data_IF_064100516206
#
_entry.id   IF_064100516206
#
_cell.length_a   1.000
_cell.length_b   1.000
_cell.length_c   1.000
_cell.angle_alpha   90.00
_cell.angle_beta   90.00
_cell.angle_gamma   90.00
#
_symmetry.space_group_name_H-M   'P 1'
#
loop_
_entity.id
_entity.type
_entity.pdbx_description
1 polymer ?
#
# COMPACT_ATOMS: atom_id res chain seq x y z
N UNK A 1 0.94 -20.08 18.20
CA UNK A 1 0.81 -18.96 18.57
C UNK A 1 -0.66 -18.03 17.23
N UNK A 2 -1.50 -17.68 17.82
CA UNK A 2 -1.75 -17.02 16.76
C UNK A 2 -0.66 -16.05 16.33
N UNK A 3 -0.63 -15.83 14.34
CA UNK A 3 0.30 -14.77 14.08
C UNK A 3 0.76 -13.40 14.15
N UNK A 4 -0.07 -13.07 15.26
CA UNK A 4 -0.20 -11.94 15.57
C UNK A 4 -1.29 -10.88 16.08
N UNK A 5 -1.28 -9.49 16.49
CA UNK A 5 -2.35 -8.87 16.41
C UNK A 5 -3.03 -8.66 15.25
N UNK A 6 -3.90 -8.74 15.15
CA UNK A 6 -4.97 -8.49 14.06
C UNK A 6 -5.81 -7.11 13.55
N UNK A 7 -5.40 -6.40 12.94
CA UNK A 7 -6.38 -5.23 13.07
C UNK A 7 -6.57 -5.16 11.16
N UNK A 8 -7.80 -4.91 11.03
CA UNK A 8 -8.81 -4.42 9.86
C UNK A 8 -9.31 -3.16 10.01
N UNK A 9 -8.49 -2.14 8.85
CA UNK A 9 -8.48 -0.96 8.49
C UNK A 9 -9.50 -0.54 7.31
N UNK A 10 -10.47 0.56 7.76
CA UNK A 10 -10.84 1.01 5.81
C UNK A 10 -10.51 1.58 5.46
N UNK A 11 -9.99 1.07 4.19
CA UNK A 11 -9.36 2.05 3.20
C UNK A 11 -10.89 3.69 2.60
N UNK A 12 -10.92 4.84 2.58
CA UNK A 12 -11.93 5.68 2.32
C UNK A 12 -12.07 6.19 0.99
N UNK A 13 -10.89 5.89 0.71
CA UNK A 13 -10.44 6.54 -0.79
C UNK A 13 -8.67 6.73 -1.03
N UNK A 14 -8.81 6.90 -2.23
CA UNK A 14 -7.35 7.61 -2.52
C UNK A 14 -7.08 7.51 -3.94
N UNK A 15 -5.97 7.75 -4.35
CA UNK A 15 -5.98 8.43 -5.87
C UNK A 15 -4.15 7.89 -6.35
N UNK A 16 -4.19 7.23 -7.43
CA UNK A 16 -2.90 7.30 -7.54
C UNK A 16 -2.40 7.95 -8.86
N UNK A 17 -1.45 8.98 -8.69
CA UNK A 17 -0.70 10.04 -9.73
C UNK A 17 0.35 9.66 -10.28
N UNK A 18 0.56 8.95 -11.33
CA UNK A 18 1.32 8.45 -12.31
C UNK A 18 1.99 9.21 -13.47
N UNK A 19 3.41 9.16 -14.31
CA UNK A 19 2.75 9.65 -15.49
C UNK A 19 2.14 9.34 -16.51
N UNK A 20 1.59 8.11 -16.79
CA UNK A 20 0.94 7.64 -17.42
C UNK A 20 -0.69 7.04 -17.21
N UNK A 21 -0.41 6.83 -15.54
CA UNK A 21 -1.70 6.27 -15.02
C UNK A 21 -1.92 7.69 -13.76
N UNK A 22 -3.44 7.72 -14.48
CA UNK A 22 -4.33 8.95 -13.42
C UNK A 22 -5.46 8.07 -12.68
N UNK A 23 -5.67 7.39 -11.89
CA UNK A 23 -6.69 7.23 -11.36
C UNK A 23 -7.16 6.94 -9.55
N UNK A 24 -8.42 7.12 -9.73
CA UNK A 24 -8.88 6.97 -8.27
C UNK A 24 -9.77 5.25 -7.77
N UNK A 25 -9.60 5.52 -6.56
CA UNK A 25 -9.97 4.18 -5.68
C UNK A 25 -12.07 4.09 -6.03
N UNK A 26 -12.07 3.06 -6.91
CA UNK A 26 -13.23 2.58 -7.51
C UNK A 26 -14.30 2.52 -6.45
N UNK A 27 -13.85 1.73 -5.07
CA UNK A 27 -14.61 1.97 -4.08
C UNK A 27 -14.02 1.73 -2.38
N UNK A 28 -14.81 1.38 -1.56
CA UNK A 28 -13.97 1.33 -0.22
C UNK A 28 -13.05 0.12 -0.11
N UNK A 29 -12.66 -0.08 0.56
CA UNK A 29 -11.44 -1.13 0.43
C UNK A 29 -11.38 -1.14 1.71
N UNK A 30 -10.46 -2.64 2.16
CA UNK A 30 -9.76 -2.42 3.76
C UNK A 30 -8.49 -3.37 3.09
N UNK A 31 -7.42 -2.91 4.52
CA UNK A 31 -5.88 -3.17 4.93
C UNK A 31 -6.49 -3.99 5.67
N UNK A 32 -6.12 -5.38 5.90
CA UNK A 32 -5.77 -5.96 6.99
C UNK A 32 -4.37 -5.91 7.45
N UNK A 33 -3.83 -5.77 8.59
CA UNK A 33 -2.58 -5.45 9.16
C UNK A 33 -2.74 -6.80 10.18
N UNK A 34 -1.35 -7.77 10.21
CA UNK A 34 -1.22 -8.41 11.14
C UNK A 34 0.36 -7.81 11.68
N UNK A 35 0.37 -7.74 13.73
CA UNK A 35 1.46 -7.66 13.77
C UNK A 35 2.33 -8.51 14.76
N UNK A 36 2.99 -9.18 14.25
CA UNK A 36 4.40 -10.27 14.18
C UNK A 36 4.79 -10.04 16.41
N UNK A 37 4.79 -10.87 16.80
CA UNK A 37 5.85 -10.70 18.25
C UNK A 37 7.00 -10.05 18.39
N UNK A 38 7.78 -10.25 16.40
CA UNK A 38 9.28 -9.53 17.09
C UNK A 38 8.75 -8.13 16.24
N UNK A 39 7.29 -7.14 16.01
CA UNK A 39 7.59 -5.86 15.51
C UNK A 39 7.10 -5.61 14.31
N UNK A 40 6.93 -6.19 13.68
CA UNK A 40 7.48 -6.66 12.09
C UNK A 40 5.59 -6.76 11.68
N UNK A 41 4.93 -5.62 11.27
CA UNK A 41 3.85 -5.47 10.90
C UNK A 41 3.36 -5.98 9.22
N UNK A 42 2.51 -7.05 9.02
CA UNK A 42 2.19 -7.70 7.92
C UNK A 42 0.91 -6.46 7.30
N UNK A 43 1.32 -6.56 5.61
CA UNK A 43 -0.42 -5.80 5.00
C UNK A 43 -0.64 -6.25 4.39
N UNK A 44 -1.80 -6.62 4.14
CA UNK A 44 -2.56 -7.44 2.55
C UNK A 44 -3.62 -6.54 2.60
N UNK A 45 -3.90 -6.09 0.97
CA UNK A 45 -5.62 -5.23 0.48
C UNK A 45 -5.74 -5.85 -0.76
N UNK A 46 -6.77 -5.46 -1.13
CA UNK A 46 -7.47 -5.87 -2.49
C UNK A 46 -7.87 -4.15 -3.42
N UNK A 47 -7.89 -3.79 -3.69
CA UNK A 47 -7.68 -2.49 -4.35
C UNK A 47 -8.28 -2.77 -5.73
N UNK A 48 -9.25 -1.90 -5.72
CA UNK A 48 -9.67 -1.31 -7.51
C UNK A 48 -9.83 -0.17 -7.55
N UNK A 49 -8.76 0.68 -8.72
CA UNK A 49 -8.40 1.60 -9.01
C UNK A 49 -9.08 1.91 -10.85
N UNK A 50 -10.14 2.65 -10.38
CA UNK A 50 -10.26 3.25 -11.46
C UNK A 50 -9.81 4.13 -12.36
N UNK A 51 -9.45 3.95 -13.71
CA UNK A 51 -8.68 5.21 -14.16
C UNK A 51 -9.55 6.01 -14.76
N UNK A 52 -9.09 7.48 -15.36
CA UNK A 52 -9.55 8.40 -15.54
C UNK A 52 -9.66 8.58 -17.11
N UNK A 53 -9.02 7.95 -17.87
CA UNK A 53 -9.10 7.24 -19.22
C UNK A 53 -10.17 6.19 -19.42
N UNK A 54 -10.46 5.59 -18.53
CA UNK A 54 -11.50 4.63 -18.40
C UNK A 54 -10.76 3.60 -17.81
N UNK A 55 -12.12 2.17 -17.63
CA UNK A 55 -11.27 0.69 -17.27
C UNK A 55 -10.19 0.79 -15.92
N UNK A 56 -10.13 -0.41 -15.42
CA UNK A 56 -10.01 -0.65 -14.09
C UNK A 56 -8.81 -1.19 -13.60
N UNK A 57 -7.62 -0.97 -13.14
CA UNK A 57 -6.64 -1.80 -12.39
C UNK A 57 -7.19 -2.84 -10.78
N UNK A 58 -7.12 -3.84 -11.08
CA UNK A 58 -7.53 -4.64 -10.16
C UNK A 58 -5.56 -4.89 -9.23
N UNK A 59 -5.36 -4.21 -7.74
CA UNK A 59 -4.39 -4.62 -7.29
C UNK A 59 -4.43 -5.41 -6.24
N UNK A 60 -3.53 -6.81 -5.97
CA UNK A 60 -3.30 -7.36 -4.84
C UNK A 60 -2.32 -7.01 -4.10
N UNK A 61 -2.26 -5.63 -2.99
CA UNK A 61 -1.03 -5.26 -2.36
C UNK A 61 -0.77 -5.86 -0.65
N UNK A 62 0.96 -6.37 -1.24
CA UNK A 62 1.39 -7.24 0.28
C UNK A 62 2.66 -5.90 0.60
N UNK A 63 2.53 -6.20 2.08
CA UNK A 63 4.03 -4.94 2.61
C UNK A 63 3.83 -5.58 3.65
N UNK A 64 5.00 -5.17 4.68
CA UNK A 64 5.70 -5.26 5.67
C UNK A 64 6.39 -4.14 6.43
N UNK A 65 6.15 -4.08 7.14
CA UNK A 65 6.97 -2.15 8.20
C UNK A 65 7.28 -2.77 9.29
N UNK A 66 8.68 -2.27 9.70
CA UNK A 66 8.99 -2.70 11.15
C UNK A 66 10.07 -1.71 11.18
N UNK A 67 10.56 -1.04 12.18
CA UNK A 67 11.60 -0.17 13.05
C UNK A 67 11.57 -0.23 14.30
N UNK A 68 12.59 1.08 15.25
CA UNK A 68 12.34 1.07 16.51
C UNK A 68 11.20 1.60 17.01
N UNK A 69 11.01 0.89 17.84
CA UNK A 69 9.41 0.90 18.73
C UNK A 69 8.65 2.22 18.37
N UNK A 70 9.49 3.45 19.12
CA UNK A 70 9.60 4.77 19.23
C UNK A 70 9.15 5.34 17.75
N UNK A 71 10.04 5.22 16.61
CA UNK A 71 9.21 5.40 15.55
C UNK A 71 7.97 5.32 14.64
N UNK A 72 7.50 3.92 15.40
CA UNK A 72 6.31 2.89 14.88
C UNK A 72 5.32 3.65 15.81
N UNK A 73 5.67 4.12 16.89
CA UNK A 73 4.81 4.39 17.87
C UNK A 73 3.99 6.26 17.39
N UNK A 74 4.99 6.79 16.36
CA UNK A 74 5.13 8.14 16.22
C UNK A 74 3.69 8.21 14.88
N UNK A 75 4.07 7.32 14.01
CA UNK A 75 3.07 6.89 13.30
C UNK A 75 1.98 6.83 13.36
N UNK A 76 1.33 6.64 14.37
CA UNK A 76 0.33 6.56 14.85
C UNK A 76 -0.53 7.98 15.64
N UNK A 77 0.38 9.01 15.82
CA UNK A 77 0.29 10.00 16.22
C UNK A 77 0.01 11.08 15.24
N UNK A 78 -1.55 11.59 15.09
CA UNK A 78 -1.91 12.74 14.44
C UNK A 78 -0.68 13.81 14.30
N UNK A 79 -0.08 14.60 15.30
CA UNK A 79 0.44 15.85 15.33
C UNK A 79 1.97 15.63 15.06
N UNK A 80 2.77 13.82 14.67
CA UNK A 80 4.34 13.81 14.96
C UNK A 80 4.22 13.40 13.21
N UNK A 81 5.12 14.33 12.67
CA UNK A 81 5.99 13.91 11.50
C UNK A 81 7.35 12.83 11.72
N UNK A 82 7.41 11.85 11.14
CA UNK A 82 7.72 10.81 10.70
C UNK A 82 8.60 10.51 8.94
N UNK A 83 10.22 10.74 9.62
CA UNK A 83 11.07 10.21 8.08
C UNK A 83 10.80 8.93 7.70
N UNK A 84 10.45 8.72 6.77
CA UNK A 84 10.37 7.62 6.11
C UNK A 84 11.68 7.37 6.12
N UNK A 85 12.79 7.10 5.66
CA UNK A 85 14.08 6.75 6.13
C UNK A 85 14.28 5.89 7.87
N UNK A 86 13.57 6.46 8.50
CA UNK A 86 13.94 5.67 10.35
C UNK A 86 13.03 4.88 10.29
N UNK A 87 12.30 3.97 8.81
CA UNK A 87 11.44 2.84 9.09
C UNK A 87 11.58 1.75 7.98
N UNK A 88 11.50 0.62 7.86
CA UNK A 88 11.35 -0.13 6.90
C UNK A 88 9.46 0.12 6.44
N UNK A 89 9.59 0.15 5.05
CA UNK A 89 8.04 -0.46 4.80
C UNK A 89 8.23 0.02 3.72
N UNK A 90 8.22 -1.45 2.99
CA UNK A 90 8.07 -2.01 1.80
C UNK A 90 6.79 -3.45 1.54
N UNK A 91 6.85 -3.33 -0.29
CA UNK A 91 5.68 -4.26 -0.45
C UNK A 91 5.67 -4.47 -1.63
N UNK A 92 4.84 -5.91 -2.44
CA UNK A 92 4.74 -5.60 -3.61
C UNK A 92 3.51 -5.62 -4.03
N UNK A 93 3.13 -5.26 -5.40
CA UNK A 93 1.70 -4.40 -5.87
C UNK A 93 1.25 -5.05 -7.00
N UNK A 94 0.71 -6.67 -7.04
CA UNK A 94 0.67 -7.22 -8.06
C UNK A 94 -0.80 -6.59 -9.05
N UNK A 95 -0.73 -6.43 -10.63
CA UNK A 95 -1.56 -6.12 -11.32
C UNK A 95 -2.08 -6.73 -11.96
N UNK A 96 -3.51 -6.38 -11.99
CA UNK A 96 -4.45 -6.92 -12.96
C UNK A 96 -5.36 -6.21 -13.84
N UNK A 97 -5.14 -6.30 -15.14
CA UNK A 97 -6.15 -5.34 -15.75
C UNK A 97 -6.45 -6.00 -17.26
N UNK A 98 -7.21 -5.48 -18.10
CA UNK A 98 -8.00 -5.91 -19.38
C UNK A 98 -7.37 -4.29 -20.13
N UNK A 99 -6.97 -3.27 -20.07
CA UNK A 99 -6.96 -2.07 -20.22
C UNK A 99 -5.66 -2.15 -21.25
N UNK A 100 -5.87 -2.37 -22.87
CA UNK A 100 -4.55 -2.46 -23.56
C UNK A 100 -3.36 -1.75 -23.48
N UNK A 101 -3.26 -0.29 -22.97
CA UNK A 101 -2.21 0.37 -22.43
C UNK A 101 -1.63 -0.67 -21.67
N UNK A 102 -1.81 -0.97 -20.67
CA UNK A 102 -1.63 -1.32 -19.39
C UNK A 102 -1.59 -2.83 -19.16
N UNK A 103 -1.41 -3.65 -20.31
CA UNK A 103 -1.33 -5.15 -20.33
C UNK A 103 -0.21 -5.83 -20.11
N UNK A 104 0.82 -4.83 -20.11
CA UNK A 104 2.47 -5.38 -19.67
C UNK A 104 2.38 -5.54 -17.99
N UNK A 105 1.61 -5.24 -17.33
CA UNK A 105 1.81 -5.12 -15.60
C UNK A 105 0.86 -6.26 -15.45
N UNK A 106 0.20 -7.05 -16.12
CA UNK A 106 -0.16 -8.68 -15.63
C UNK A 106 0.47 -9.40 -15.74
N UNK A 107 1.99 -9.20 -16.26
CA UNK A 107 2.77 -9.95 -15.98
C UNK A 107 4.51 -9.67 -14.98
N UNK A 108 4.03 -7.94 -14.98
CA UNK A 108 5.15 -7.20 -14.22
C UNK A 108 5.50 -7.85 -12.63
N UNK A 109 6.39 -7.77 -12.25
CA UNK A 109 6.72 -7.10 -10.48
C UNK A 109 6.65 -5.96 -10.44
N UNK A 110 6.30 -5.43 -9.62
CA UNK A 110 5.87 -4.31 -9.15
C UNK A 110 6.57 -3.96 -7.33
N UNK A 111 7.19 -3.34 -7.16
CA UNK A 111 7.51 -3.29 -5.94
C UNK A 111 7.12 -1.67 -5.33
N UNK A 112 7.40 -1.77 -4.22
CA UNK A 112 6.84 -0.29 -3.29
C UNK A 112 7.50 0.21 -2.18
N UNK A 113 7.44 1.17 -2.31
CA UNK A 113 8.34 1.97 -0.61
C UNK A 113 7.14 2.90 -0.20
N UNK A 114 6.72 2.49 0.49
CA UNK A 114 5.84 3.19 1.33
C UNK A 114 6.25 4.07 2.32
N UNK A 115 5.33 5.16 2.29
CA UNK A 115 5.64 6.16 4.14
C UNK A 115 3.80 6.59 4.13
N UNK A 116 3.89 6.55 5.70
CA UNK A 116 2.17 6.77 6.30
C UNK A 116 2.44 7.62 7.40
N UNK A 117 1.37 8.51 7.41
CA UNK A 117 1.13 9.26 9.30
C UNK A 117 0.03 8.55 9.29
N UNK A 118 -0.91 9.20 10.34
CA UNK A 118 -1.83 8.93 11.17
C UNK A 118 -2.86 8.86 10.53
N UNK A 119 -3.46 9.46 9.30
CA UNK A 119 -4.52 9.65 8.32
C UNK A 119 -3.97 8.81 6.58
N UNK A 120 -2.98 8.81 6.49
CA UNK A 120 -2.58 8.48 5.11
C UNK A 120 -1.66 7.55 4.92
N UNK A 121 -1.61 6.41 4.03
CA UNK A 121 -0.49 5.71 3.30
C UNK A 121 -0.42 6.28 2.09
N UNK A 122 1.33 6.45 1.81
CA UNK A 122 1.11 6.39 0.67
C UNK A 122 2.56 5.30 -0.22
N UNK A 123 2.19 4.54 -1.20
CA UNK A 123 2.71 4.02 -1.85
C UNK A 123 3.77 4.70 -3.18
N UNK A 124 5.10 4.30 -3.23
CA UNK A 124 5.56 4.67 -4.52
C UNK A 124 5.54 3.25 -4.94
N UNK A 125 5.33 2.91 -6.42
CA UNK A 125 5.48 1.77 -6.84
C UNK A 125 6.22 2.01 -7.88
N UNK A 126 6.96 1.06 -8.04
CA UNK A 126 8.16 0.63 -9.20
C UNK A 126 8.32 -0.10 -9.87
N UNK A 127 8.11 -0.48 -11.17
CA UNK A 127 8.51 -1.85 -11.97
C UNK A 127 9.64 -1.80 -11.75
N UNK A 128 9.86 -3.25 -11.59
CA UNK A 128 11.01 -3.71 -11.74
C UNK A 128 11.66 -4.23 -13.14
N UNK A 129 12.70 -3.89 -13.65
CA UNK A 129 13.88 -4.06 -14.89
C UNK A 129 14.60 -4.76 -14.65
#
# INVERSE_FOLDING_TARGET
MPEGDRVVTTVLGGAAPGPDIEGTLAARSTVVSVTRPDGCTEFSSDLVLELATGGYLSLDYRGVQFGPAEVIDALNDPDREVDPATYYFRGTLRVSTAVPKFTYLNRALVVTSGSRSAEAVVLDAFLVT
#
